data_IF_628125872124
#
_entry.id   IF_628125872124
#
_cell.length_a   1.000
_cell.length_b   1.000
_cell.length_c   1.000
_cell.angle_alpha   90.00
_cell.angle_beta   90.00
_cell.angle_gamma   90.00
#
_symmetry.space_group_name_H-M   'P 1'
#
loop_
_entity.id
_entity.type
_entity.pdbx_description
1 polymer ?
#
# COMPACT_ATOMS: atom_id res chain seq x y z
N UNK A 1 -7.31 -25.95 7.72
CA UNK A 1 -6.92 -24.84 6.10
C UNK A 1 -6.12 -23.52 6.36
N UNK A 2 -5.24 -23.39 6.18
CA UNK A 2 -4.14 -22.44 6.04
C UNK A 2 -5.03 -20.44 6.64
N UNK A 3 -3.98 -20.16 7.70
CA UNK A 3 -3.71 -18.63 7.34
C UNK A 3 -2.76 -18.82 8.25
N UNK A 4 -1.42 -18.84 7.57
CA UNK A 4 -0.34 -18.19 9.04
C UNK A 4 -1.13 -16.75 9.24
N UNK A 5 -0.98 -16.18 10.40
CA UNK A 5 -0.88 -15.12 10.75
C UNK A 5 0.64 -14.78 10.93
N UNK A 6 0.70 -14.04 9.73
CA UNK A 6 2.40 -13.78 9.14
C UNK A 6 2.34 -12.89 10.51
N UNK A 7 3.02 -13.03 11.73
CA UNK A 7 3.31 -12.24 12.53
C UNK A 7 5.16 -11.76 12.08
N UNK A 8 4.41 -10.42 11.59
CA UNK A 8 5.71 -9.24 10.74
C UNK A 8 5.75 -8.68 12.04
N UNK A 9 7.42 -9.12 12.29
CA UNK A 9 7.99 -8.66 13.39
C UNK A 9 8.18 -7.37 13.50
N UNK A 10 7.40 -5.88 13.89
CA UNK A 10 7.85 -4.69 13.62
C UNK A 10 9.15 -4.34 13.51
N UNK A 11 9.91 -4.66 13.07
CA UNK A 11 11.26 -4.44 13.10
C UNK A 11 12.11 -4.87 11.68
N UNK A 12 11.26 -5.48 10.57
CA UNK A 12 12.02 -5.63 9.73
C UNK A 12 10.56 -5.87 8.42
N UNK A 13 11.14 -4.81 7.54
CA UNK A 13 10.49 -5.30 6.10
C UNK A 13 10.26 -6.22 5.58
N UNK A 14 9.54 -7.14 5.58
CA UNK A 14 9.41 -7.83 4.55
C UNK A 14 10.32 -7.78 2.96
N UNK A 15 10.89 -8.83 2.22
CA UNK A 15 11.21 -8.64 1.26
C UNK A 15 9.88 -8.49 0.17
N UNK A 16 9.60 -9.03 0.10
CA UNK A 16 7.36 -8.70 -0.16
C UNK A 16 7.28 -7.20 -0.13
N UNK A 17 7.28 -6.67 0.88
CA UNK A 17 6.69 -5.44 1.32
C UNK A 17 7.74 -4.03 1.26
N UNK A 18 8.88 -4.50 0.80
CA UNK A 18 9.46 -3.72 0.15
C UNK A 18 9.50 -3.21 -1.12
N UNK A 19 9.16 -4.79 -1.82
CA UNK A 19 8.90 -5.08 -3.24
C UNK A 19 7.65 -4.11 -3.67
N UNK A 20 6.77 -4.06 -2.80
CA UNK A 20 5.02 -3.15 -3.04
C UNK A 20 5.97 -1.73 -2.62
N UNK A 21 6.21 -0.95 -2.27
CA UNK A 21 7.16 0.10 -1.53
C UNK A 21 7.32 0.50 -3.23
N UNK A 22 8.87 -0.23 -3.58
CA UNK A 22 9.50 -0.16 -4.57
C UNK A 22 8.92 0.30 -5.85
N UNK A 23 7.69 -0.70 -6.28
CA UNK A 23 7.01 -0.69 -7.24
C UNK A 23 5.84 0.59 -7.30
N UNK A 24 5.06 1.16 -6.28
CA UNK A 24 5.04 2.24 -6.00
C UNK A 24 5.02 3.62 -6.24
N UNK A 25 7.01 3.09 -5.72
CA UNK A 25 7.77 4.49 -6.52
C UNK A 25 7.50 4.73 -8.06
N UNK A 26 8.17 3.01 -8.85
CA UNK A 26 8.55 3.05 -9.82
C UNK A 26 7.44 3.61 -10.81
N UNK A 27 5.78 3.50 -10.12
CA UNK A 27 4.63 3.09 -10.91
C UNK A 27 4.05 4.47 -11.76
N UNK A 28 4.55 5.70 -11.20
CA UNK A 28 4.13 6.81 -12.04
C UNK A 28 4.56 7.34 -13.34
N UNK A 29 5.00 6.48 -13.82
CA UNK A 29 5.93 6.37 -15.54
C UNK A 29 5.10 5.66 -16.58
N UNK A 30 4.06 4.21 -15.60
CA UNK A 30 3.93 3.58 -16.54
C UNK A 30 2.67 3.55 -17.37
N UNK A 31 2.26 3.07 -18.73
CA UNK A 31 1.35 2.75 -19.68
C UNK A 31 0.32 2.05 -19.25
N UNK A 32 0.55 0.87 -18.60
CA UNK A 32 -0.24 -0.40 -18.32
C UNK A 32 -1.38 -0.33 -17.02
N UNK A 33 -2.36 -0.68 -16.97
CA UNK A 33 -3.30 -0.64 -15.83
C UNK A 33 -2.95 -1.32 -14.76
N UNK A 34 -2.57 -0.59 -13.57
CA UNK A 34 -2.33 -0.69 -12.45
C UNK A 34 -2.43 -2.06 -11.40
N UNK A 35 -3.68 -2.40 -12.04
CA UNK A 35 -4.29 -3.69 -11.44
C UNK A 35 -3.96 -5.08 -12.25
N UNK A 36 -3.32 -4.43 -13.40
CA UNK A 36 -2.90 -5.61 -13.94
C UNK A 36 -0.77 -5.88 -13.68
N UNK A 37 -0.90 -5.29 -13.45
CA UNK A 37 0.83 -4.95 -13.56
C UNK A 37 0.99 -5.48 -11.71
N UNK A 38 0.08 -4.95 -10.80
CA UNK A 38 -0.05 -5.93 -9.93
C UNK A 38 -0.47 -7.60 -9.06
N UNK A 39 -0.95 -7.68 -10.27
CA UNK A 39 -1.84 -9.51 -10.83
C UNK A 39 -0.77 -10.23 -11.38
N UNK A 40 0.25 -9.37 -12.52
CA UNK A 40 2.01 -10.11 -13.40
C UNK A 40 2.73 -10.30 -11.83
N UNK A 41 2.94 -8.99 -11.09
CA UNK A 41 4.27 -8.92 -10.52
C UNK A 41 3.83 -9.68 -8.95
N UNK A 42 2.74 -9.86 -8.51
CA UNK A 42 2.67 -10.12 -7.37
C UNK A 42 1.62 -11.33 -7.16
N UNK A 43 0.81 -11.69 -7.85
CA UNK A 43 0.09 -12.91 -8.06
C UNK A 43 -0.84 -12.62 -6.92
N UNK A 44 -1.78 -11.14 -7.17
CA UNK A 44 -2.66 -10.78 -5.82
C UNK A 44 -3.56 -9.91 -6.53
N UNK A 45 -4.79 -10.24 -5.63
CA UNK A 45 -5.94 -8.98 -6.26
C UNK A 45 -5.43 -7.67 -6.30
N UNK A 46 -5.68 -6.70 -6.85
CA UNK A 46 -5.86 -5.26 -6.21
C UNK A 46 -6.28 -4.57 -4.71
N UNK A 47 -7.41 -5.27 -4.34
CA UNK A 47 -8.33 -5.51 -3.33
C UNK A 47 -6.96 -5.75 -2.13
N UNK A 48 -6.56 -6.91 -2.33
CA UNK A 48 -5.51 -7.93 -1.17
C UNK A 48 -4.15 -6.60 -1.11
N UNK A 49 -3.78 -6.36 -2.45
CA UNK A 49 -2.82 -5.32 -2.57
C UNK A 49 -2.64 -3.86 -1.76
N UNK A 50 -3.88 -3.54 -1.97
CA UNK A 50 -3.70 -1.93 -1.10
C UNK A 50 -4.31 -2.51 0.02
N UNK A 51 -5.16 -3.28 0.86
CA UNK A 51 -4.96 -3.75 1.70
C UNK A 51 -3.28 -3.85 2.22
N UNK A 52 -3.18 -4.62 1.99
CA UNK A 52 -1.60 -4.83 2.68
C UNK A 52 -0.84 -3.54 2.71
N UNK A 53 -0.55 -2.79 1.36
CA UNK A 53 -0.30 -1.35 1.31
C UNK A 53 -0.55 0.02 2.33
N UNK A 54 -2.22 -0.56 2.92
CA UNK A 54 -2.55 0.63 3.64
C UNK A 54 -2.13 -0.03 5.34
N UNK A 55 -1.67 -1.34 5.71
CA UNK A 55 -1.32 -1.92 6.79
C UNK A 55 0.40 -1.43 6.70
N UNK A 56 1.51 -1.60 5.49
CA UNK A 56 2.45 -1.17 5.76
C UNK A 56 2.63 -0.21 5.66
N UNK A 57 1.92 1.21 5.06
CA UNK A 57 1.82 2.48 5.30
C UNK A 57 1.59 3.12 6.77
N UNK A 58 1.53 2.37 7.57
CA UNK A 58 1.35 2.68 9.28
C UNK A 58 2.10 1.64 9.46
N UNK A 59 2.96 1.47 9.29
CA UNK A 59 4.46 0.59 9.91
C UNK A 59 5.21 1.55 10.24
N UNK A 60 6.28 1.57 11.43
CA UNK A 60 7.41 2.37 11.15
C UNK A 60 8.86 1.79 10.36
N UNK A 61 9.00 0.65 10.27
CA UNK A 61 9.52 0.06 9.02
C UNK A 61 9.44 0.48 7.76
N UNK A 62 7.92 0.50 7.33
CA UNK A 62 8.29 0.85 6.26
C UNK A 62 8.55 2.77 5.91
N UNK A 63 8.25 3.53 7.46
CA UNK A 63 9.23 5.17 7.24
C UNK A 63 10.28 4.55 7.23
N UNK A 64 11.02 3.75 8.05
CA UNK A 64 12.67 3.36 7.68
C UNK A 64 12.98 3.46 6.39
N UNK A 65 12.62 2.55 5.21
CA UNK A 65 12.27 2.14 4.39
C UNK A 65 12.71 3.43 2.91
N UNK A 66 11.28 4.22 2.95
CA UNK A 66 10.85 4.83 2.16
C UNK A 66 10.44 5.93 2.76
N UNK A 67 10.74 6.89 3.68
CA UNK A 67 9.96 8.01 4.21
C UNK A 67 9.28 8.62 3.73
N UNK A 68 9.40 9.37 2.46
CA UNK A 68 9.24 10.21 1.27
C UNK A 68 7.90 9.73 0.96
N UNK A 69 7.67 8.29 0.06
CA UNK A 69 6.77 7.48 -0.62
C UNK A 69 5.70 7.82 0.78
N UNK A 70 6.13 6.81 1.69
CA UNK A 70 5.21 6.36 2.63
C UNK A 70 4.20 7.79 3.29
N UNK A 71 4.95 9.21 3.32
CA UNK A 71 4.31 10.15 3.72
C UNK A 71 3.61 10.92 2.59
N UNK A 72 3.95 10.72 1.68
CA UNK A 72 3.13 11.11 0.26
C UNK A 72 1.76 10.18 0.61
N UNK A 73 1.66 8.84 0.27
CA UNK A 73 0.59 7.61 0.34
C UNK A 73 -0.66 8.27 1.37
N UNK A 74 0.12 7.87 2.70
CA UNK A 74 -0.70 8.61 4.06
C UNK A 74 -1.04 9.82 3.85
N UNK A 75 -0.52 10.81 2.86
CA UNK A 75 -1.34 11.98 2.96
C UNK A 75 -2.72 12.01 1.89
N UNK A 76 -2.28 11.07 0.85
CA UNK A 76 -3.40 10.90 -0.17
C UNK A 76 -4.39 9.90 0.51
N UNK A 77 -4.24 8.93 1.40
CA UNK A 77 -4.86 8.34 1.89
C UNK A 77 -6.25 9.14 2.66
N UNK A 78 -5.73 10.14 3.79
CA UNK A 78 -6.02 10.95 4.37
C UNK A 78 -7.16 11.78 3.82
N UNK A 79 -6.81 12.20 2.51
CA UNK A 79 -7.25 13.04 1.64
C UNK A 79 -8.28 12.42 0.86
N UNK A 80 -8.28 11.49 0.74
CA UNK A 80 -9.68 9.92 -0.18
C UNK A 80 -10.30 9.63 1.06
N UNK A 81 -10.22 9.71 2.30
CA UNK A 81 -10.65 9.74 3.69
C UNK A 81 -11.77 11.17 3.65
N UNK A 82 -11.06 12.11 3.78
CA UNK A 82 -11.84 13.19 4.17
C UNK A 82 -12.72 13.42 3.08
N UNK A 83 -12.86 13.65 1.82
CA UNK A 83 -13.46 13.43 0.51
C UNK A 83 -14.66 12.62 1.04
N UNK A 84 -14.62 11.13 1.31
CA UNK A 84 -16.01 10.10 1.74
C UNK A 84 -16.38 10.35 2.28
N UNK A 85 -16.09 11.43 3.54
CA UNK A 85 -16.72 11.83 4.70
C UNK A 85 -17.31 13.09 4.71
N UNK A 86 -16.89 13.69 3.66
CA UNK A 86 -17.52 15.23 2.77
C UNK A 86 -18.81 14.56 2.27
N UNK A 87 -18.92 13.63 1.46
CA UNK A 87 -19.98 13.68 0.88
C UNK A 87 -21.22 13.11 1.49
N UNK A 88 -20.72 12.75 3.03
CA UNK A 88 -21.44 11.72 3.76
C UNK A 88 -22.04 13.03 4.62
N UNK A 89 -21.92 13.70 4.79
CA UNK A 89 -22.11 14.87 5.43
C UNK A 89 -23.33 16.33 4.67
N UNK A 90 -23.56 15.65 3.47
CA UNK A 90 -24.24 16.50 2.18
C UNK A 90 -25.76 15.56 2.05
N UNK A 91 -25.91 14.45 2.76
CA UNK A 91 -26.68 14.09 2.49
C UNK A 91 -28.24 14.00 3.27
#
# INVERSE_FOLDING_TARGET
MSEALSLHSPVELTERDAAILDFEDSWFTSSVPKEQAIMERFSMSSARYYQQLNALIDEPSALAHKPLLVKRLRRMRTQRQAARSARRLHG
#
